data_IF_093587373520
#
_entry.id   IF_093587373520
#
_cell.length_a   1.000
_cell.length_b   1.000
_cell.length_c   1.000
_cell.angle_alpha   90.00
_cell.angle_beta   90.00
_cell.angle_gamma   90.00
#
_symmetry.space_group_name_H-M   'P 1'
#
loop_
_entity.id
_entity.type
_entity.pdbx_description
1 polymer ?
#
# COMPACT_ATOMS: atom_id res chain seq x y z
N UNK A 1 -7.00 13.45 -2.91
CA UNK A 1 -6.22 12.98 -4.09
C UNK A 1 -4.85 13.00 -4.47
N UNK A 2 -4.93 14.59 -3.21
CA UNK A 2 -3.47 15.31 -4.07
C UNK A 2 -2.34 14.71 -3.43
N UNK A 3 -2.08 13.93 -2.73
CA UNK A 3 -1.08 13.44 -2.27
C UNK A 3 -0.30 11.92 -2.54
N UNK A 4 -1.67 11.59 -3.46
CA UNK A 4 -1.40 10.50 -4.61
C UNK A 4 -0.93 11.20 -5.69
N UNK A 5 -1.10 12.27 -6.14
CA UNK A 5 -0.39 12.77 -7.52
C UNK A 5 1.19 13.25 -7.06
N UNK A 6 1.14 13.61 -5.48
CA UNK A 6 2.88 13.82 -5.20
C UNK A 6 3.40 12.87 -5.09
N UNK A 7 3.22 11.67 -4.52
CA UNK A 7 3.47 9.89 -4.24
C UNK A 7 3.74 9.90 -5.93
N UNK A 8 3.07 9.71 -6.96
CA UNK A 8 3.35 8.97 -7.98
C UNK A 8 4.70 10.10 -8.94
N UNK A 9 4.73 11.20 -8.36
CA UNK A 9 6.45 11.94 -8.24
C UNK A 9 7.35 11.63 -8.10
N UNK A 10 7.69 10.81 -7.35
CA UNK A 10 8.64 10.57 -6.24
C UNK A 10 8.91 9.28 -6.70
N UNK A 11 10.14 9.20 -6.81
CA UNK A 11 11.20 8.19 -7.49
C UNK A 11 11.06 6.65 -6.69
N UNK A 12 11.08 6.94 -5.43
CA UNK A 12 11.36 5.68 -4.46
C UNK A 12 9.76 5.54 -4.34
N UNK A 13 8.62 5.44 -4.63
CA UNK A 13 7.24 5.24 -4.75
C UNK A 13 7.48 3.68 -4.43
N UNK A 14 8.39 2.65 -4.68
CA UNK A 14 8.06 1.21 -4.87
C UNK A 14 8.77 1.04 -3.48
N UNK A 15 9.85 1.69 -2.90
CA UNK A 15 10.78 1.76 -2.21
C UNK A 15 10.02 1.81 -0.39
N UNK A 16 8.79 3.16 -0.82
CA UNK A 16 8.54 3.61 0.02
C UNK A 16 7.14 2.81 0.38
N UNK A 17 6.29 2.37 -0.60
CA UNK A 17 5.62 1.05 -0.61
C UNK A 17 5.94 -0.34 0.50
N UNK A 18 7.17 -0.82 -0.03
CA UNK A 18 7.89 -1.36 0.62
C UNK A 18 8.24 -1.43 2.09
N UNK A 19 8.60 -0.39 2.47
CA UNK A 19 8.81 0.11 3.98
C UNK A 19 7.56 -0.11 4.38
N UNK A 20 6.43 0.43 3.89
CA UNK A 20 5.65 1.07 4.55
C UNK A 20 4.37 -0.25 5.05
N UNK A 21 4.61 -1.13 4.01
CA UNK A 21 3.77 -2.68 4.24
C UNK A 21 4.78 -3.43 5.23
N UNK A 22 5.93 -3.44 5.15
CA UNK A 22 6.75 -4.48 6.33
C UNK A 22 6.99 -3.61 7.67
N UNK A 23 6.92 -2.44 7.85
CA UNK A 23 6.46 -1.95 9.64
C UNK A 23 4.92 -1.21 9.76
N UNK A 24 3.88 -1.65 8.60
CA UNK A 24 3.06 -2.01 9.21
C UNK A 24 1.97 -0.46 9.02
N UNK A 25 2.75 -0.02 8.50
CA UNK A 25 1.61 1.99 7.99
C UNK A 25 0.95 1.93 7.83
N UNK A 26 -0.19 1.85 8.82
CA UNK A 26 -2.07 1.54 8.23
C UNK A 26 -2.18 2.99 8.06
N UNK A 27 -1.87 3.89 8.85
CA UNK A 27 -2.04 5.32 8.64
C UNK A 27 -1.76 6.52 7.06
N UNK A 28 -2.58 7.21 6.64
CA UNK A 28 -1.88 7.61 5.66
C UNK A 28 -1.64 6.97 4.17
N UNK A 29 -1.22 8.15 3.11
CA UNK A 29 -0.70 7.62 1.88
C UNK A 29 0.91 7.46 1.38
N UNK A 30 0.66 6.20 1.26
CA UNK A 30 2.29 5.32 1.15
C UNK A 30 2.12 4.63 -0.27
N UNK A 31 3.51 5.45 -1.10
CA UNK A 31 3.88 4.59 -2.38
C UNK A 31 2.70 4.71 -3.34
N UNK A 32 1.91 6.24 -2.86
CA UNK A 32 0.53 6.50 -4.37
C UNK A 32 -0.68 6.03 -3.69
N UNK A 33 -0.43 4.78 -2.71
CA UNK A 33 -1.44 3.77 -2.05
C UNK A 33 -2.00 4.66 -0.89
N UNK A 34 -3.64 4.76 -0.79
CA UNK A 34 -3.82 5.11 0.22
C UNK A 34 -4.34 3.94 1.02
N UNK A 35 -4.78 4.46 2.51
CA UNK A 35 -5.04 3.55 3.57
C UNK A 35 -6.00 2.54 2.93
N UNK A 36 -6.69 3.25 2.53
CA UNK A 36 -7.84 2.29 1.92
C UNK A 36 -7.79 0.89 1.04
N UNK A 37 -7.57 1.23 0.18
CA UNK A 37 -6.40 0.38 -0.66
C UNK A 37 -5.40 -0.39 -0.60
N UNK A 38 -3.99 0.11 0.36
CA UNK A 38 -3.28 -0.85 1.00
C UNK A 38 -4.35 -1.62 2.29
N UNK A 39 -5.09 -1.54 2.66
CA UNK A 39 -6.43 -2.40 3.51
C UNK A 39 -6.66 -3.51 2.46
N UNK A 40 -7.43 -2.68 1.02
CA UNK A 40 -8.40 -3.97 0.41
C UNK A 40 -7.15 -4.87 0.11
N UNK A 41 -5.94 -4.76 -0.34
CA UNK A 41 -4.52 -4.99 -0.94
C UNK A 41 -4.22 -5.86 0.14
N UNK A 42 -4.55 -6.01 1.49
CA UNK A 42 -3.91 -7.36 2.27
C UNK A 42 -4.97 -8.17 2.27
N UNK A 43 -6.33 -7.27 2.51
CA UNK A 43 -7.46 -8.45 2.61
C UNK A 43 -7.24 -9.38 1.30
N UNK A 44 -7.25 -9.01 0.29
CA UNK A 44 -7.20 -9.62 -0.70
C UNK A 44 -5.91 -10.67 -1.59
N UNK A 45 -4.26 -10.64 -0.79
CA UNK A 45 -3.78 -11.31 -0.22
C UNK A 45 -4.24 -12.32 0.72
N UNK A 46 -4.59 -12.12 1.70
CA UNK A 46 -5.12 -12.58 3.08
C UNK A 46 -6.24 -13.98 1.74
N UNK A 47 -7.05 -13.23 1.62
CA UNK A 47 -8.03 -14.52 0.60
C UNK A 47 -7.14 -14.80 -0.08
N UNK A 48 -6.55 -14.35 -1.25
CA UNK A 48 -5.96 -15.25 -2.30
C UNK A 48 -5.07 -16.67 -1.19
N UNK A 49 -4.10 -16.43 -0.38
CA UNK A 49 -3.69 -17.32 0.74
C UNK A 49 -4.49 -18.52 1.13
N UNK A 50 -5.76 -18.04 1.55
CA UNK A 50 -6.84 -18.85 2.04
C UNK A 50 -7.52 -19.77 0.93
N UNK A 51 -7.64 -19.10 -0.45
CA UNK A 51 -7.84 -19.97 -1.30
C UNK A 51 -6.93 -21.09 -1.90
N UNK A 52 -5.54 -20.73 -1.56
CA UNK A 52 -4.69 -21.75 -2.37
C UNK A 52 -4.47 -22.80 -0.92
N UNK A 53 -4.96 -22.82 -0.35
CA UNK A 53 -4.99 -23.84 1.35
C UNK A 53 -6.31 -25.13 0.90
#
# INVERSE_FOLDING_TARGET
AEAKAVCQRCPVTSECLAWALETGQDAGVWGAMSEDERRSLKRRRARARARSM
#
